data_IF_900141080243
#
_entry.id   IF_900141080243
#
_cell.length_a   1.000
_cell.length_b   1.000
_cell.length_c   1.000
_cell.angle_alpha   90.00
_cell.angle_beta   90.00
_cell.angle_gamma   90.00
#
_symmetry.space_group_name_H-M   'P 1'
#
loop_
_entity.id
_entity.type
_entity.pdbx_description
1 polymer ?
#
# COMPACT_ATOMS: atom_id res chain seq x y z
N UNK A 1 -8.04 1.09 -1.22
CA UNK A 1 -9.69 0.71 -0.74
C UNK A 1 -9.76 -0.59 -1.91
N UNK A 2 -9.37 -2.06 -1.75
CA UNK A 2 -9.74 -3.15 -3.09
C UNK A 2 -10.58 -2.88 -3.25
N UNK A 3 -11.15 -3.02 -4.46
CA UNK A 3 -12.34 -3.04 -5.18
C UNK A 3 -13.24 -4.16 -4.86
N UNK A 4 -14.92 -4.28 -4.68
CA UNK A 4 -15.23 -5.32 -3.93
C UNK A 4 -15.70 -6.64 -5.30
N UNK A 5 -15.23 -6.51 -6.47
CA UNK A 5 -15.00 -7.49 -6.74
C UNK A 5 -13.53 -8.27 -6.90
N UNK A 6 -12.66 -8.31 -5.68
CA UNK A 6 -11.13 -8.84 -5.82
C UNK A 6 -11.80 -10.11 -4.88
N UNK A 7 -11.10 -11.13 -5.99
CA UNK A 7 -11.20 -12.64 -4.84
C UNK A 7 -10.86 -12.48 -3.29
N UNK A 8 -9.77 -11.61 -3.36
CA UNK A 8 -8.98 -11.91 -1.98
C UNK A 8 -9.41 -10.53 -1.56
N UNK A 9 -9.98 -10.46 -0.22
CA UNK A 9 -9.75 -9.36 1.06
C UNK A 9 -10.66 -7.99 -0.20
N UNK A 10 -12.21 -8.19 -0.57
CA UNK A 10 -12.79 -7.03 -1.37
C UNK A 10 -13.34 -5.60 -0.15
N UNK A 11 -13.73 -4.75 -0.42
CA UNK A 11 -13.71 -3.96 0.46
C UNK A 11 -12.59 -3.14 1.04
N UNK A 12 -11.59 -3.91 1.89
CA UNK A 12 -10.71 -3.64 2.69
C UNK A 12 -9.33 -2.56 2.44
N UNK A 13 -8.87 -2.07 2.78
CA UNK A 13 -7.82 -1.00 3.00
C UNK A 13 -6.64 -2.20 2.82
N UNK A 14 -5.73 -1.38 2.16
CA UNK A 14 -4.63 -2.26 1.89
C UNK A 14 -3.30 -1.36 1.42
N UNK A 15 -1.92 -1.51 0.97
CA UNK A 15 -0.96 -0.61 0.87
C UNK A 15 -1.65 -0.13 -0.37
N UNK A 16 -0.85 0.63 -0.60
CA UNK A 16 -1.17 2.04 -1.97
C UNK A 16 -0.56 1.18 -3.22
N UNK A 17 -0.46 0.30 -3.42
CA UNK A 17 0.05 -0.82 -4.95
C UNK A 17 -0.08 -2.03 -4.53
N UNK A 18 -0.37 -3.24 -4.46
CA UNK A 18 0.33 -4.79 -4.34
C UNK A 18 -0.53 -5.81 -5.43
N UNK A 19 0.40 -6.01 -6.18
CA UNK A 19 0.19 -7.59 -7.12
C UNK A 19 1.49 -8.18 -6.90
N UNK A 20 0.87 -9.60 -7.69
CA UNK A 20 1.82 -10.90 -8.14
C UNK A 20 2.60 -10.54 -9.20
N UNK A 21 3.36 -11.19 -9.02
CA UNK A 21 4.39 -10.83 -10.22
C UNK A 21 4.02 -12.36 -11.34
N UNK A 22 4.08 -12.23 -12.67
CA UNK A 22 4.28 -13.29 -13.54
C UNK A 22 5.83 -14.01 -13.27
N UNK A 23 5.34 -15.51 -13.82
CA UNK A 23 6.31 -16.77 -13.89
C UNK A 23 7.52 -15.71 -14.68
N UNK A 24 8.89 -15.27 -14.05
CA UNK A 24 10.17 -15.04 -14.83
C UNK A 24 9.96 -13.26 -14.75
N UNK A 25 8.92 -12.78 -14.05
CA UNK A 25 8.98 -11.19 -14.15
C UNK A 25 9.68 -10.68 -13.01
N UNK A 26 10.80 -9.38 -13.12
CA UNK A 26 11.40 -8.92 -12.55
C UNK A 26 10.54 -8.16 -11.33
N UNK A 27 10.82 -7.90 -9.65
CA UNK A 27 9.76 -7.89 -8.93
C UNK A 27 10.10 -5.83 -9.37
N UNK A 28 11.13 -5.32 -9.37
CA UNK A 28 11.10 -3.77 -10.00
C UNK A 28 10.13 -3.70 -11.29
N UNK A 29 10.23 -4.69 -11.87
CA UNK A 29 9.73 -4.42 -13.13
C UNK A 29 7.97 -5.05 -12.90
N UNK A 30 7.65 -5.93 -12.15
CA UNK A 30 5.81 -5.83 -11.90
C UNK A 30 5.71 -4.73 -10.85
N UNK A 31 6.32 -4.34 -10.11
CA UNK A 31 5.82 -3.55 -9.23
C UNK A 31 5.99 -1.72 -10.15
N UNK A 32 6.52 -1.41 -11.18
CA UNK A 32 5.87 -0.22 -11.55
C UNK A 32 4.60 -0.74 -12.82
N UNK A 33 4.92 -1.90 -13.10
CA UNK A 33 3.68 -2.43 -14.12
C UNK A 33 2.51 -2.58 -13.01
N UNK A 34 2.26 -2.76 -12.06
CA UNK A 34 0.94 -2.78 -10.95
C UNK A 34 0.57 -1.65 -10.29
N UNK A 35 1.98 -0.40 -10.18
CA UNK A 35 1.50 0.67 -10.21
C UNK A 35 0.94 1.92 -11.16
N UNK A 36 1.15 1.68 -12.32
CA UNK A 36 0.46 1.73 -13.81
C UNK A 36 -0.86 1.02 -14.32
N UNK A 37 -0.75 0.56 -13.63
CA UNK A 37 -2.10 -0.50 -13.74
C UNK A 37 -3.03 -0.11 -12.48
N UNK A 38 -3.06 -0.04 -11.45
CA UNK A 38 -3.80 -0.02 -10.78
C UNK A 38 -3.61 1.86 -10.26
N UNK A 39 -3.07 2.67 -10.69
CA UNK A 39 -3.11 4.03 -10.16
C UNK A 39 -2.80 4.91 -11.48
N UNK A 40 -2.43 4.05 -12.63
CA UNK A 40 -2.69 5.05 -14.04
C UNK A 40 -1.47 5.90 -13.53
N UNK A 41 -0.71 5.16 -13.18
CA UNK A 41 0.89 6.28 -12.39
C UNK A 41 2.30 5.66 -12.55
N UNK A 42 2.92 6.63 -13.85
CA UNK A 42 4.15 6.46 -14.35
C UNK A 42 4.91 6.54 -13.22
N UNK A 43 5.68 5.98 -13.06
CA UNK A 43 7.29 6.16 -12.20
C UNK A 43 8.07 5.26 -12.40
N UNK A 44 9.66 6.17 -12.78
CA UNK A 44 10.42 5.98 -13.26
C UNK A 44 11.51 4.80 -12.07
N UNK A 45 12.31 3.73 -12.52
CA UNK A 45 13.00 2.62 -11.52
C UNK A 45 13.62 3.39 -10.37
N UNK A 46 14.17 4.50 -10.46
CA UNK A 46 15.42 5.50 -10.00
C UNK A 46 14.31 5.96 -8.73
N UNK A 47 13.06 6.28 -8.88
CA UNK A 47 12.05 6.81 -7.85
C UNK A 47 12.01 5.57 -6.80
N UNK A 48 11.98 4.66 -6.82
CA UNK A 48 11.84 3.63 -5.98
C UNK A 48 12.73 3.38 -5.35
N UNK A 49 12.39 3.67 -4.13
CA UNK A 49 13.39 3.18 -2.44
C UNK A 49 12.73 2.11 -2.32
N UNK A 50 13.95 0.81 -2.00
CA UNK A 50 14.11 -0.26 -1.76
C UNK A 50 13.96 -0.46 -0.03
N UNK A 51 12.84 -1.01 1.21
CA UNK A 51 12.57 -1.49 2.06
C UNK A 51 13.22 -2.63 2.53
N UNK A 52 13.63 -3.63 1.59
CA UNK A 52 13.80 -4.88 1.80
C UNK A 52 12.43 -6.01 1.41
N UNK A 53 12.56 -7.45 2.21
CA UNK A 53 11.53 -8.58 1.32
C UNK A 53 11.30 -9.09 3.08
N UNK A 54 9.70 -8.95 2.83
CA UNK A 54 8.83 -9.86 3.71
C UNK A 54 8.73 -11.02 3.49
N UNK A 55 8.29 -12.14 4.67
CA UNK A 55 7.96 -13.55 3.93
C UNK A 55 6.27 -13.24 4.66
N UNK A 56 5.31 -13.91 4.22
CA UNK A 56 3.98 -13.15 4.79
C UNK A 56 3.45 -14.82 4.79
N UNK A 57 2.69 -14.95 5.68
CA UNK A 57 1.65 -16.52 5.98
C UNK A 57 0.00 -16.29 6.07
N UNK A 58 -0.78 -16.30 5.30
CA UNK A 58 -2.04 -15.91 5.47
C UNK A 58 -2.94 -17.45 5.27
N UNK A 59 -4.22 -17.23 5.58
CA UNK A 59 -5.07 -18.54 5.57
C UNK A 59 -6.21 -17.65 4.38
N UNK A 60 -6.68 -18.30 3.54
CA UNK A 60 -7.23 -17.36 2.28
C UNK A 60 -8.07 -18.57 2.32
N UNK A 61 -9.39 -18.39 1.44
CA UNK A 61 -10.23 -19.91 0.90
C UNK A 61 -9.43 -20.95 0.15
N UNK A 62 -8.73 -20.32 -0.58
CA UNK A 62 -7.93 -21.56 -1.36
C UNK A 62 -7.34 -22.08 -1.02
N UNK A 63 -6.61 -21.88 0.69
CA UNK A 63 -5.61 -22.74 0.83
C UNK A 63 -5.07 -21.43 2.41
N UNK A 64 -3.40 -21.84 2.08
CA UNK A 64 -2.53 -21.17 3.24
C UNK A 64 -1.67 -20.83 1.56
N UNK A 65 -1.65 -19.22 1.63
CA UNK A 65 -1.17 -18.37 1.37
C UNK A 65 0.28 -18.18 1.56
N UNK A 66 1.74 -18.33 0.98
CA UNK A 66 2.89 -18.01 1.46
C UNK A 66 3.82 -17.10 0.49
N UNK A 67 3.94 -16.04 1.05
CA UNK A 67 4.61 -15.11 -0.09
C UNK A 67 5.77 -14.55 0.40
N UNK A 68 6.62 -13.78 -0.77
CA UNK A 68 7.65 -13.11 -0.22
C UNK A 68 7.02 -11.87 -1.12
N UNK A 69 7.49 -10.65 -0.15
CA UNK A 69 6.94 -9.30 -0.79
C UNK A 69 7.95 -8.42 -0.36
N UNK A 70 8.62 -8.04 -1.75
CA UNK A 70 9.71 -7.04 -1.70
C UNK A 70 9.14 -5.69 -1.83
N UNK A 71 9.07 -4.82 -1.15
CA UNK A 71 8.71 -3.54 -0.11
C UNK A 71 9.53 -2.40 -0.61
N UNK A 72 8.79 -1.43 -1.42
CA UNK A 72 9.27 -0.21 -2.15
C UNK A 72 8.73 1.03 -1.47
N UNK A 73 9.22 2.19 -1.50
CA UNK A 73 8.85 3.43 -1.28
C UNK A 73 9.06 4.70 -2.46
N UNK A 74 8.11 4.78 -3.03
CA UNK A 74 8.19 6.05 -3.74
C UNK A 74 7.41 7.44 -2.50
N UNK A 75 8.68 8.24 -2.72
CA UNK A 75 8.45 9.84 -1.71
C UNK A 75 8.08 10.58 -3.16
N UNK A 76 6.84 10.96 -3.24
CA UNK A 76 6.12 12.00 -4.58
C UNK A 76 4.92 12.95 -3.90
N UNK A 77 5.64 14.22 -4.08
CA UNK A 77 3.84 14.88 -3.93
C UNK A 77 3.18 14.63 -4.98
N UNK A 78 1.48 13.97 -4.45
CA UNK A 78 1.05 13.40 -5.30
C UNK A 78 -0.86 14.21 -4.69
N UNK A 79 -0.89 14.65 -5.77
CA UNK A 79 -2.78 14.94 -5.78
C UNK A 79 -3.55 13.37 -6.23
N UNK A 80 -4.86 13.42 -5.60
CA UNK A 80 -5.78 12.74 -6.09
C UNK A 80 -5.97 12.56 -7.43
N UNK A 81 -5.87 13.69 -8.36
CA UNK A 81 -5.76 14.42 -9.59
C UNK A 81 -5.26 14.08 -10.37
N UNK A 82 -3.52 13.39 -10.08
CA UNK A 82 -2.00 12.69 -10.64
C UNK A 82 -2.99 11.48 -10.59
N UNK A 83 -3.84 10.93 -10.42
CA UNK A 83 -4.30 8.95 -10.18
C UNK A 83 -5.57 8.77 -11.46
N UNK A 84 -5.22 7.70 -12.03
CA UNK A 84 -6.39 7.09 -12.69
C UNK A 84 -6.67 5.77 -12.56
N UNK A 85 -7.07 5.51 -11.41
CA UNK A 85 -7.33 4.61 -10.28
C UNK A 85 -8.51 3.20 -11.69
N UNK A 86 -7.68 2.29 -11.89
CA UNK A 86 -8.21 0.83 -12.41
C UNK A 86 -9.34 0.44 -11.35
N UNK A 87 -10.89 0.75 -11.83
CA UNK A 87 -11.92 0.55 -10.44
C UNK A 87 -12.10 -0.91 -10.30
N UNK A 88 -11.76 -1.43 -10.95
CA UNK A 88 -11.87 -3.35 -11.05
C UNK A 88 -10.95 -3.73 -10.11
N UNK A 89 -10.21 -2.73 -10.03
CA UNK A 89 -8.90 -3.36 -8.85
C UNK A 89 -8.79 -2.32 -7.44
N UNK A 90 -8.51 -1.07 -7.73
CA UNK A 90 -8.65 0.00 -6.26
C UNK A 90 -9.73 0.90 -6.68
N UNK A 91 -10.88 0.73 -5.87
CA UNK A 91 -12.01 1.76 -5.21
C UNK A 91 -12.47 2.80 -4.62
N UNK A 92 -11.01 3.30 -4.09
CA UNK A 92 -11.13 4.14 -3.46
C UNK A 92 -9.07 4.29 -2.63
N UNK A 93 -8.83 5.87 -2.86
CA UNK A 93 -7.74 5.83 -2.03
C UNK A 93 -7.97 6.77 -0.72
N UNK A 94 -7.09 6.28 0.32
CA UNK A 94 -7.33 6.73 1.73
C UNK A 94 -5.73 7.33 2.15
N UNK A 95 -5.42 8.41 2.11
CA UNK A 95 -4.77 9.27 2.50
C UNK A 95 -4.33 9.32 4.67
N UNK A 96 -3.73 8.82 4.71
CA UNK A 96 -3.46 8.50 6.47
C UNK A 96 -2.03 9.99 6.49
N UNK A 97 -1.95 10.29 7.88
CA UNK A 97 -0.88 11.13 8.37
C UNK A 97 0.24 9.97 8.62
N UNK A 98 1.21 9.90 8.53
CA UNK A 98 2.46 8.93 9.20
C UNK A 98 1.94 8.57 10.13
N UNK A 99 2.50 9.66 10.97
CA UNK A 99 1.82 9.72 12.62
C UNK A 99 0.81 8.73 12.86
N UNK A 100 -0.18 8.62 12.60
CA UNK A 100 -1.54 8.33 12.32
C UNK A 100 -0.91 6.42 12.15
N UNK A 101 -0.46 6.33 11.33
CA UNK A 101 -0.37 4.96 10.58
C UNK A 101 0.62 4.20 11.49
N UNK A 102 1.32 5.08 12.45
CA UNK A 102 2.63 4.72 13.43
C UNK A 102 1.48 4.26 14.77
N UNK A 103 0.36 4.68 14.82
CA UNK A 103 -0.59 4.99 15.94
C UNK A 103 -1.30 3.71 15.61
N UNK A 104 -1.98 3.44 14.46
CA UNK A 104 -3.25 2.83 14.51
C UNK A 104 -3.34 1.14 15.33
N UNK A 105 -2.19 0.72 15.31
CA UNK A 105 -2.17 -0.10 16.53
C UNK A 105 -3.09 0.12 18.16
N UNK A 106 -2.72 1.30 18.32
CA UNK A 106 -3.80 1.53 19.44
C UNK A 106 -5.68 1.34 19.85
N UNK A 107 -6.34 0.69 19.12
CA UNK A 107 -7.61 0.58 18.79
C UNK A 107 -8.20 2.16 18.88
N UNK A 108 -7.81 3.01 18.13
CA UNK A 108 -8.45 4.13 17.85
C UNK A 108 -8.85 4.11 16.01
N UNK A 109 -9.56 4.98 16.07
CA UNK A 109 -10.49 5.19 14.89
C UNK A 109 -9.13 6.31 14.60
N UNK A 110 -8.53 6.35 13.77
CA UNK A 110 -7.71 8.19 12.84
C UNK A 110 -8.55 8.54 11.39
N UNK A 111 -7.80 9.64 11.49
CA UNK A 111 -8.64 10.57 10.47
C UNK A 111 -7.96 10.14 9.47
N UNK A 112 -9.12 10.63 7.87
CA UNK A 112 -8.23 9.94 6.97
C UNK A 112 -9.21 10.88 5.75
N UNK A 113 -8.25 10.99 4.90
CA UNK A 113 -8.95 11.44 4.01
C UNK A 113 -9.24 10.27 3.04
N UNK A 114 -10.49 10.18 2.17
CA UNK A 114 -10.73 9.18 1.41
C UNK A 114 -11.18 10.37 -0.19
N UNK A 115 -10.36 9.86 -1.39
CA UNK A 115 -10.60 9.82 -2.32
C UNK A 115 -11.27 8.72 -3.04
N UNK A 116 -12.57 8.93 -4.15
CA UNK A 116 -13.10 8.29 -5.19
C UNK A 116 -14.47 9.25 -5.68
N UNK A 117 -13.83 8.49 -7.13
CA UNK A 117 -14.48 9.58 -8.29
C UNK A 117 -14.28 10.87 -8.28
N UNK A 118 -13.28 11.38 -7.83
CA UNK A 118 -13.06 12.61 -7.73
C UNK A 118 -13.12 13.33 -6.72
N UNK A 119 -14.00 12.97 -6.05
CA UNK A 119 -14.01 13.53 -4.72
C UNK A 119 -13.29 13.11 -3.85
N UNK A 120 -12.98 14.49 -2.53
CA UNK A 120 -12.34 14.43 -1.64
C UNK A 120 -12.97 14.25 -0.59
N UNK A 121 -13.72 13.43 0.45
CA UNK A 121 -13.80 13.56 1.63
C UNK A 121 -13.41 13.50 2.81
N UNK A 122 -13.69 13.42 4.13
CA UNK A 122 -13.30 13.25 5.08
C UNK A 122 -14.10 11.77 6.09
N UNK A 123 -12.95 10.97 6.26
CA UNK A 123 -13.70 9.81 6.86
C UNK A 123 -12.57 9.23 8.24
N UNK A 124 -13.20 8.30 8.74
CA UNK A 124 -12.21 7.69 9.68
C UNK A 124 -11.71 6.14 8.85
N UNK A 125 -10.48 5.48 9.70
CA UNK A 125 -9.99 4.46 9.57
C UNK A 125 -9.85 3.73 10.86
N UNK A 126 -10.14 2.06 10.87
CA UNK A 126 -9.41 1.00 12.00
C UNK A 126 -8.40 0.38 11.46
N UNK A 127 -7.49 0.33 12.27
CA UNK A 127 -6.98 -1.08 11.79
C UNK A 127 -7.47 -2.55 11.57
N UNK A 128 -8.83 -2.46 11.65
CA UNK A 128 -9.24 -3.56 11.01
C UNK A 128 -9.89 -3.51 9.92
N UNK A 129 -9.95 -2.61 9.47
CA UNK A 129 -10.45 -2.28 8.42
C UNK A 129 -9.30 -2.63 7.11
N UNK A 130 -7.86 -3.08 7.17
CA UNK A 130 -6.86 -3.58 6.36
C UNK A 130 -7.18 -4.59 6.23
N UNK A 131 -6.55 -4.98 4.83
CA UNK A 131 -5.92 -6.13 4.95
C UNK A 131 -4.76 -6.77 6.02
N UNK A 132 -5.07 -7.84 6.92
CA UNK A 132 -4.32 -8.62 7.81
C UNK A 132 -2.95 -8.72 6.94
N UNK A 133 -2.33 -7.86 7.96
CA UNK A 133 -0.69 -7.80 7.48
C UNK A 133 0.79 -8.63 8.40
N UNK A 134 0.16 -8.68 10.17
CA UNK A 134 0.93 -9.32 10.64
C UNK A 134 2.14 -8.13 10.72
N UNK A 135 3.28 -8.92 11.88
CA UNK A 135 4.54 -8.10 11.84
C UNK A 135 4.48 -6.78 11.85
N UNK A 136 4.29 -5.57 12.40
CA UNK A 136 3.98 -4.34 12.53
C UNK A 136 4.40 -3.60 11.23
N UNK A 137 3.63 -4.47 10.04
CA UNK A 137 3.89 -4.23 8.37
C UNK A 137 3.99 -2.43 8.25
N UNK A 138 2.62 -2.16 8.53
CA UNK A 138 2.31 -0.46 8.26
C UNK A 138 3.11 0.31 9.53
N UNK A 139 3.51 -0.03 10.76
CA UNK A 139 4.21 1.35 11.48
C UNK A 139 5.70 1.28 11.13
N UNK A 140 6.17 0.09 10.05
CA UNK A 140 7.36 -0.38 10.00
C UNK A 140 7.53 0.33 8.81
N UNK A 141 6.43 0.27 7.84
CA UNK A 141 6.84 1.44 6.37
C UNK A 141 6.51 3.16 6.90
N UNK A 142 5.81 3.04 7.57
CA UNK A 142 5.78 4.87 8.03
C UNK A 142 6.89 5.48 9.02
N UNK A 143 7.76 4.44 9.33
CA UNK A 143 9.45 4.82 9.41
C UNK A 143 9.65 5.24 8.90
N UNK A 144 9.72 3.98 8.20
CA UNK A 144 10.89 3.64 7.10
C UNK A 144 10.58 5.47 5.93
N UNK A 145 9.23 5.51 5.75
CA UNK A 145 8.72 6.77 5.11
C UNK A 145 9.40 8.00 5.91
N UNK A 146 9.44 8.13 7.37
CA UNK A 146 9.76 9.39 7.69
C UNK A 146 11.31 9.23 8.02
N UNK A 147 11.71 8.87 7.74
CA UNK A 147 13.09 8.54 7.91
C UNK A 147 13.75 8.93 6.56
N UNK A 148 13.01 8.80 5.43
CA UNK A 148 13.59 8.95 3.86
C UNK A 148 12.68 10.74 4.29
N UNK A 149 12.06 11.12 4.08
CA UNK A 149 11.64 12.52 4.17
C UNK A 149 12.61 13.17 5.05
N UNK A 150 12.96 13.10 6.26
CA UNK A 150 13.90 13.34 7.41
C UNK A 150 15.65 13.32 6.72
N UNK A 151 15.45 13.25 5.26
CA UNK A 151 17.15 12.96 4.69
C UNK A 151 17.80 11.92 4.97
N UNK A 152 17.21 11.15 5.65
CA UNK A 152 18.12 9.63 5.79
C UNK A 152 17.78 8.59 4.82
N UNK A 153 18.63 7.78 4.76
CA UNK A 153 18.46 6.42 4.29
C UNK A 153 17.70 5.12 5.06
N UNK A 154 16.90 4.86 3.96
CA UNK A 154 16.14 4.09 4.82
C UNK A 154 16.81 2.57 5.17
N UNK A 155 16.84 2.44 6.27
CA UNK A 155 18.00 0.89 6.75
C UNK A 155 16.94 0.14 5.98
N UNK A 156 17.81 -1.62 6.10
CA UNK A 156 16.68 -2.20 6.03
C UNK A 156 15.31 -2.70 7.23
N UNK A 157 14.38 -2.61 7.00
CA UNK A 157 12.90 -2.46 7.55
C UNK A 157 12.81 -3.72 7.16
N UNK A 158 12.70 -4.63 6.34
CA UNK A 158 12.11 -5.77 6.36
C UNK A 158 13.47 -7.43 5.99
#
# INVERSE_FOLDING_TARGET
>A
RRAAGKETWPDRLDVTVAGHLGAGEGTLGGGLREIEEELGLPVNPDELIPLGTRSVESQIPAGLDREFHDVFLLVRPLSPEDLHLQKEEVAAIVRLRLQDVEALHKEEDVFAEKWRDGETSPTSVSLSEFVPGGDDYLPRTARAAREVLSGGRPGNHF
#
